data_IF_074569924566
#
_entry.id   IF_074569924566
#
_cell.length_a   1.000
_cell.length_b   1.000
_cell.length_c   1.000
_cell.angle_alpha   90.00
_cell.angle_beta   90.00
_cell.angle_gamma   90.00
#
_symmetry.space_group_name_H-M   'P 1'
#
loop_
_entity.id
_entity.type
_entity.pdbx_description
1 polymer ?
#
# COMPACT_ATOMS: atom_id res chain seq x y z
N UNK A 1 17.72 -6.49 16.66
CA UNK A 1 17.34 -5.69 16.43
C UNK A 1 16.64 -5.94 15.29
N UNK A 2 15.27 -6.10 15.16
CA UNK A 2 14.48 -6.91 13.95
C UNK A 2 14.11 -5.73 13.36
N UNK A 3 14.26 -5.01 12.27
CA UNK A 3 14.03 -3.84 11.95
C UNK A 3 12.34 -4.37 10.61
N UNK A 4 11.35 -3.77 10.89
CA UNK A 4 10.57 -3.93 9.88
C UNK A 4 9.84 -2.74 8.90
N UNK A 5 9.95 -3.35 7.91
CA UNK A 5 9.96 -2.51 6.61
C UNK A 5 8.46 -2.17 6.29
N UNK A 6 7.55 -0.93 6.53
CA UNK A 6 6.17 -0.65 6.32
C UNK A 6 6.12 -1.27 4.91
N UNK A 7 5.10 -1.31 4.53
CA UNK A 7 4.86 -2.04 3.50
C UNK A 7 3.88 -0.71 2.44
N UNK A 8 3.77 0.06 3.32
CA UNK A 8 2.65 1.50 2.73
C UNK A 8 3.61 2.76 2.70
N UNK A 9 4.94 2.94 3.08
CA UNK A 9 5.04 3.74 2.68
C UNK A 9 7.10 3.67 2.95
N UNK A 10 7.29 2.35 2.86
CA UNK A 10 8.96 1.74 2.85
C UNK A 10 9.75 1.76 3.70
N UNK A 11 9.26 3.06 5.32
CA UNK A 11 10.21 3.48 6.08
C UNK A 11 10.66 2.06 7.05
N UNK A 12 12.10 1.76 7.10
CA UNK A 12 12.57 0.87 8.11
C UNK A 12 12.31 1.82 9.34
N UNK A 13 11.90 0.62 10.66
CA UNK A 13 11.42 0.96 12.21
C UNK A 13 11.70 -0.26 12.68
N UNK A 14 11.81 0.41 14.01
CA UNK A 14 12.15 -0.83 15.35
C UNK A 14 10.36 -0.95 15.78
N UNK A 15 10.20 -2.30 15.85
CA UNK A 15 8.62 -2.30 16.20
C UNK A 15 8.39 -2.51 17.59
N UNK A 16 9.65 -2.17 18.39
CA UNK A 16 9.82 -2.25 19.95
C UNK A 16 9.81 -0.81 19.96
N UNK A 17 10.01 0.05 19.75
CA UNK A 17 9.89 1.28 19.53
C UNK A 17 8.82 1.78 19.36
N UNK A 18 7.84 1.51 18.64
CA UNK A 18 6.62 2.11 18.29
C UNK A 18 5.61 0.57 18.37
N UNK A 19 5.35 0.56 19.73
CA UNK A 19 4.46 -0.45 19.85
C UNK A 19 2.80 0.13 19.91
N UNK A 20 1.62 -0.79 19.31
CA UNK A 20 0.78 -0.06 19.12
C UNK A 20 0.38 1.28 18.76
N UNK A 21 -0.97 1.52 18.27
CA UNK A 21 -1.68 2.70 18.09
C UNK A 21 -1.91 3.61 19.45
N UNK A 22 -0.97 4.48 19.80
CA UNK A 22 -1.15 5.31 20.68
C UNK A 22 -2.58 5.91 21.63
N UNK A 23 -3.69 5.93 20.14
CA UNK A 23 -5.03 6.41 20.58
C UNK A 23 -5.89 5.34 20.62
N UNK A 24 -5.97 3.54 20.61
CA UNK A 24 -6.54 2.78 20.33
C UNK A 24 -6.67 2.41 22.28
N UNK A 25 -7.95 2.18 22.39
CA UNK A 25 -9.05 1.98 23.94
C UNK A 25 -8.83 0.39 24.25
N UNK A 26 -8.12 -0.31 23.25
CA UNK A 26 -7.76 -1.69 23.26
C UNK A 26 -6.45 -2.25 22.97
N UNK A 27 -5.65 -1.21 23.07
CA UNK A 27 -4.02 -1.45 23.76
C UNK A 27 -3.53 -2.53 24.37
N UNK A 28 -4.32 -2.99 25.21
CA UNK A 28 -3.90 -4.13 25.94
C UNK A 28 -3.42 -5.17 25.32
N UNK A 29 -4.24 -5.92 24.11
CA UNK A 29 -3.71 -7.13 23.90
C UNK A 29 -3.73 -6.84 22.24
N UNK A 30 -3.46 -5.65 21.83
CA UNK A 30 -3.09 -5.19 20.56
C UNK A 30 -1.57 -5.93 19.83
N UNK A 31 -1.90 -7.04 18.75
CA UNK A 31 -0.09 -7.71 18.39
C UNK A 31 0.35 -6.41 16.93
N UNK A 32 -0.29 -5.06 17.37
CA UNK A 32 0.13 -4.42 16.21
C UNK A 32 1.45 -3.57 16.03
N UNK A 33 2.21 -2.96 14.94
CA UNK A 33 2.62 -1.88 15.36
C UNK A 33 2.63 -0.68 14.49
N UNK A 34 2.68 0.56 14.58
CA UNK A 34 1.74 1.54 14.06
C UNK A 34 3.34 2.38 13.81
N UNK A 35 3.45 2.20 11.88
CA UNK A 35 4.54 2.99 11.67
C UNK A 35 4.31 4.57 11.85
N UNK A 36 6.17 5.26 12.36
CA UNK A 36 5.99 6.60 12.41
C UNK A 36 5.98 7.26 12.00
N UNK A 37 6.08 7.31 10.17
CA UNK A 37 6.40 8.11 9.43
C UNK A 37 4.86 8.07 8.84
N UNK A 38 3.33 7.19 8.45
CA UNK A 38 2.60 7.03 7.88
C UNK A 38 1.56 5.74 8.57
N UNK A 39 1.43 6.18 9.78
CA UNK A 39 0.38 5.92 10.77
C UNK A 39 -0.24 4.72 10.16
N UNK A 40 0.26 3.83 9.25
CA UNK A 40 0.24 2.62 8.76
C UNK A 40 0.37 1.38 10.21
N UNK A 41 -0.63 0.52 10.17
CA UNK A 41 -0.49 -0.66 11.36
C UNK A 41 -0.19 -1.49 10.75
N UNK A 42 1.04 -2.40 11.28
CA UNK A 42 1.45 -3.57 10.38
C UNK A 42 1.16 -4.61 12.05
N UNK A 43 0.96 -5.74 11.34
CA UNK A 43 0.82 -7.57 12.28
C UNK A 43 2.01 -7.24 12.86
N UNK A 44 2.96 -7.01 13.97
CA UNK A 44 3.97 -7.89 14.90
C UNK A 44 4.15 -9.37 14.22
N UNK A 45 5.46 -9.74 13.64
CA UNK A 45 5.35 -11.28 13.33
C UNK A 45 5.75 -12.19 14.10
N UNK A 46 6.63 -11.14 15.25
CA UNK A 46 7.35 -11.87 16.58
C UNK A 46 6.76 -12.68 17.65
N UNK A 47 4.93 -12.54 17.58
CA UNK A 47 4.46 -12.72 18.41
C UNK A 47 4.18 -14.15 18.17
N UNK A 48 4.85 -14.84 16.92
CA UNK A 48 4.01 -16.19 16.74
C UNK A 48 5.04 -17.34 16.88
N UNK A 49 5.18 -17.95 17.75
CA UNK A 49 6.42 -18.56 18.09
C UNK A 49 6.18 -20.01 17.28
N UNK A 50 5.00 -20.54 16.60
CA UNK A 50 4.97 -21.37 15.52
C UNK A 50 6.23 -21.15 13.91
N UNK A 51 6.22 -19.47 14.00
CA UNK A 51 6.74 -18.85 12.62
C UNK A 51 8.08 -19.14 12.12
N UNK A 52 8.94 -19.39 13.76
CA UNK A 52 10.27 -19.86 14.21
C UNK A 52 10.69 -21.03 13.71
N UNK A 53 9.46 -22.13 13.84
CA UNK A 53 9.94 -23.57 13.31
C UNK A 53 9.62 -23.72 11.64
N UNK A 54 9.18 -23.02 11.10
CA UNK A 54 8.63 -23.23 9.59
C UNK A 54 9.22 -22.07 8.96
N UNK A 55 9.67 -21.36 9.28
CA UNK A 55 11.10 -19.74 8.74
C UNK A 55 12.33 -20.71 7.75
N UNK A 56 12.69 -21.64 8.60
CA UNK A 56 13.54 -22.51 8.45
C UNK A 56 13.38 -23.52 7.27
N UNK A 57 12.39 -23.84 6.49
CA UNK A 57 11.89 -24.82 5.46
C UNK A 57 11.29 -24.38 4.65
N UNK A 58 11.24 -23.08 3.93
CA UNK A 58 10.69 -22.27 3.03
C UNK A 58 11.51 -21.09 2.61
N UNK A 59 12.37 -21.32 1.74
CA UNK A 59 13.27 -19.54 1.21
C UNK A 59 11.87 -18.56 0.98
N UNK A 60 12.01 -17.77 1.56
CA UNK A 60 11.20 -16.48 1.54
C UNK A 60 11.67 -16.04 0.13
N UNK A 61 10.98 -16.12 -0.93
CA UNK A 61 10.24 -15.86 -2.06
C UNK A 61 10.60 -14.24 -2.16
N UNK A 62 11.58 -13.62 -1.84
CA UNK A 62 12.03 -12.45 -2.16
C UNK A 62 11.18 -11.60 -3.38
N UNK A 63 10.13 -11.45 -3.49
CA UNK A 63 9.96 -10.22 -4.82
C UNK A 63 10.78 -9.59 -5.37
N UNK A 64 11.94 -9.96 -6.17
CA UNK A 64 12.97 -8.88 -6.75
C UNK A 64 11.93 -7.53 -7.28
N UNK A 65 11.38 -6.50 -7.14
CA UNK A 65 10.75 -5.75 -7.39
C UNK A 65 11.93 -5.23 -8.79
N UNK A 66 10.74 -5.18 -10.05
CA UNK A 66 11.69 -5.04 -11.51
C UNK A 66 12.15 -3.30 -11.33
N UNK A 67 12.95 -3.01 -11.89
CA UNK A 67 13.42 -1.59 -12.52
C UNK A 67 13.58 -1.42 -13.15
N UNK A 68 12.77 -0.12 -13.54
CA UNK A 68 12.83 1.10 -14.40
C UNK A 68 11.91 0.28 -15.62
N UNK A 69 10.64 0.70 -15.98
CA UNK A 69 10.12 0.80 -17.36
C UNK A 69 9.33 2.09 -16.84
N UNK A 70 9.34 2.80 -18.52
CA UNK A 70 8.21 4.08 -18.30
C UNK A 70 6.80 4.14 -17.70
N UNK A 71 6.86 4.68 -16.10
CA UNK A 71 5.73 4.38 -15.69
C UNK A 71 4.31 4.91 -15.98
N UNK A 72 3.64 3.87 -17.43
CA UNK A 72 3.01 4.71 -17.42
C UNK A 72 1.95 4.65 -16.21
N UNK A 73 0.93 5.75 -16.01
CA UNK A 73 0.22 6.20 -14.78
C UNK A 73 -1.41 5.91 -15.50
N UNK A 74 -2.08 6.05 -14.13
CA UNK A 74 -4.02 5.87 -14.14
C UNK A 74 -4.22 6.96 -15.27
N UNK A 75 -3.46 8.46 -15.37
CA UNK A 75 -4.07 9.33 -16.29
C UNK A 75 -3.73 8.58 -17.89
N UNK A 76 -3.06 7.97 -17.85
CA UNK A 76 -2.48 7.83 -19.80
C UNK A 76 -3.56 6.49 -20.08
N UNK A 77 -4.37 6.01 -19.17
CA UNK A 77 -5.44 5.02 -19.49
C UNK A 77 -6.61 5.17 -20.26
N UNK A 78 -6.94 4.72 -21.49
CA UNK A 78 -8.58 4.75 -21.78
C UNK A 78 -9.43 4.61 -21.21
N UNK A 79 -10.64 5.58 -21.13
CA UNK A 79 -12.21 5.28 -20.61
C UNK A 79 -12.22 3.76 -21.41
N UNK A 80 -12.85 3.21 -20.32
CA UNK A 80 -13.34 1.50 -20.41
C UNK A 80 -11.77 1.06 -20.13
N UNK A 81 -11.19 0.76 -19.91
CA UNK A 81 -10.19 0.02 -19.67
C UNK A 81 -9.86 -0.58 -18.44
N UNK A 82 -9.93 -1.81 -17.95
CA UNK A 82 -8.73 -2.64 -16.70
C UNK A 82 -7.52 -2.75 -16.66
N UNK A 83 -6.95 -2.00 -15.56
CA UNK A 83 -5.90 -2.01 -15.50
C UNK A 83 -5.11 -2.08 -14.04
N UNK A 84 -4.50 -3.21 -13.93
CA UNK A 84 -3.78 -3.34 -12.55
C UNK A 84 -2.91 -1.96 -11.69
N UNK A 85 -3.17 -1.80 -11.11
CA UNK A 85 -2.71 -1.23 -9.93
C UNK A 85 -0.84 -1.76 -10.04
N UNK A 86 0.21 -0.91 -10.30
CA UNK A 86 1.90 -1.67 -10.20
C UNK A 86 2.16 -0.92 -8.88
N UNK A 87 2.00 0.35 -8.43
CA UNK A 87 2.61 0.87 -7.41
C UNK A 87 2.18 2.61 -7.06
N UNK A 88 3.20 3.09 -6.64
CA UNK A 88 2.58 4.81 -6.21
C UNK A 88 4.05 5.64 -6.64
N UNK A 89 3.64 6.54 -6.89
CA UNK A 89 4.86 7.70 -6.89
C UNK A 89 5.46 8.57 -5.57
N UNK A 90 7.03 8.31 -5.30
CA UNK A 90 7.14 8.89 -4.11
C UNK A 90 7.02 9.85 -3.77
N UNK A 91 6.26 10.75 -4.63
CA UNK A 91 5.59 12.10 -4.46
C UNK A 91 4.53 12.07 -3.72
N UNK A 92 3.62 11.30 -3.69
CA UNK A 92 2.50 11.52 -3.14
C UNK A 92 2.39 11.23 -1.48
N UNK A 93 1.95 12.01 -0.82
CA UNK A 93 2.54 11.97 1.23
C UNK A 93 1.67 10.89 1.69
N UNK A 94 2.02 10.58 2.36
CA UNK A 94 1.73 9.15 3.58
C UNK A 94 -0.23 9.04 3.39
N UNK A 95 -0.19 10.98 3.76
CA UNK A 95 -1.78 10.49 4.14
C UNK A 95 -3.00 10.80 3.03
N UNK A 96 -2.26 10.82 1.57
CA UNK A 96 -3.21 10.42 0.34
C UNK A 96 -3.23 8.85 -0.09
N UNK A 97 -1.88 8.50 -0.05
CA UNK A 97 -1.03 7.09 -0.21
C UNK A 97 -2.54 5.68 0.77
N UNK A 98 -2.19 6.44 1.75
CA UNK A 98 -3.44 5.52 3.00
C UNK A 98 -4.70 5.81 2.16
N UNK A 99 -5.11 6.81 1.74
CA UNK A 99 -6.46 7.13 1.28
C UNK A 99 -6.81 6.75 0.16
N UNK A 100 -6.14 6.77 -0.62
CA UNK A 100 -5.82 5.50 -1.71
C UNK A 100 -6.12 4.28 -1.93
N UNK A 101 -5.49 3.65 -0.80
CA UNK A 101 -5.14 2.17 -0.34
C UNK A 101 -6.75 2.19 0.59
N UNK A 102 -7.44 2.60 1.29
CA UNK A 102 -8.28 2.69 1.94
C UNK A 102 -9.57 2.44 0.85
N UNK A 103 -9.36 2.78 -0.23
CA UNK A 103 -10.96 2.97 -1.22
C UNK A 103 -10.13 1.72 -2.29
N UNK A 104 -9.20 0.70 -1.99
CA UNK A 104 -8.49 -0.17 -2.69
C UNK A 104 -8.09 -0.27 -4.07
N UNK A 105 -7.08 1.46 -4.29
CA UNK A 105 -6.00 1.27 -4.95
C UNK A 105 -5.20 0.59 -4.54
N UNK A 106 -4.56 -0.37 -4.18
CA UNK A 106 -3.78 -1.47 -3.95
C UNK A 106 -2.55 -2.38 -5.16
N UNK A 107 -1.64 -2.35 -4.39
CA UNK A 107 -0.91 -3.03 -6.06
C UNK A 107 -1.51 -4.47 -5.73
N UNK A 108 -1.45 -4.69 -7.40
CA UNK A 108 -1.81 -6.10 -7.99
C UNK A 108 -3.48 -6.22 -8.08
N UNK A 109 -3.97 -5.07 -7.67
CA UNK A 109 -5.68 -5.16 -7.76
C UNK A 109 -6.18 -4.54 -9.23
N UNK A 110 -7.10 -5.02 -9.84
CA UNK A 110 -7.91 -4.40 -10.86
C UNK A 110 -8.07 -3.22 -10.86
N UNK A 111 -8.31 -2.24 -11.87
CA UNK A 111 -8.98 -0.79 -11.61
C UNK A 111 -9.46 -0.50 -13.03
N UNK A 112 -10.77 -0.25 -12.69
CA UNK A 112 -11.68 0.30 -14.70
C UNK A 112 -11.26 1.69 -14.67
N UNK A 113 -11.06 2.46 -15.90
CA UNK A 113 -11.16 3.41 -15.82
C UNK A 113 -12.43 3.82 -16.64
N UNK A 114 -13.20 4.76 -15.78
CA UNK A 114 -14.39 5.31 -16.51
C UNK A 114 -14.68 6.15 -17.47
N UNK A 115 -14.01 7.21 -16.86
CA UNK A 115 -13.82 8.67 -17.36
C UNK A 115 -12.19 9.14 -17.15
N UNK A 116 -11.82 10.11 -18.11
CA UNK A 116 -10.64 10.75 -18.08
C UNK A 116 -10.84 12.53 -18.03
N UNK A 117 -11.79 12.48 -18.28
CA UNK A 117 -12.60 14.65 -18.45
C UNK A 117 -13.66 14.50 -18.18
N UNK A 118 -14.21 15.88 -17.05
CA UNK A 118 -12.78 16.99 -16.83
C UNK A 118 -11.78 16.15 -15.53
N UNK A 119 -12.31 15.01 -14.98
CA UNK A 119 -11.62 13.90 -13.93
C UNK A 119 -11.33 12.83 -14.04
N UNK A 120 -10.28 12.61 -13.77
CA UNK A 120 -10.34 10.66 -13.95
C UNK A 120 -11.14 10.01 -13.21
N UNK A 121 -12.00 9.33 -13.89
CA UNK A 121 -12.90 8.48 -12.91
C UNK A 121 -12.64 6.79 -12.67
N UNK A 122 -12.20 6.41 -11.64
CA UNK A 122 -11.99 4.91 -11.96
C UNK A 122 -13.15 4.04 -11.08
N UNK A 123 -13.32 2.77 -11.22
CA UNK A 123 -14.02 1.84 -10.35
C UNK A 123 -13.26 0.86 -9.99
N UNK A 124 -13.61 0.68 -8.44
CA UNK A 124 -12.68 -0.20 -7.69
C UNK A 124 -13.91 -1.21 -7.10
N UNK A 125 -13.83 -2.44 -7.32
CA UNK A 125 -14.74 -3.05 -7.25
C UNK A 125 -16.36 -2.71 -7.34
N UNK A 126 -17.04 -1.79 -6.33
CA UNK A 126 -18.23 -1.85 -7.15
C UNK A 126 -18.12 -0.21 -6.76
N UNK A 127 -17.25 0.88 -6.24
CA UNK A 127 -16.98 2.04 -5.74
C UNK A 127 -16.83 2.67 -7.08
N UNK A 128 -16.94 4.06 -7.28
CA UNK A 128 -16.23 5.16 -7.94
C UNK A 128 -15.41 6.39 -7.53
N UNK A 129 -14.73 6.77 -7.57
CA UNK A 129 -13.57 7.34 -7.01
C UNK A 129 -13.26 8.42 -8.22
N UNK A 130 -13.72 9.75 -8.39
CA UNK A 130 -12.91 10.87 -8.73
C UNK A 130 -11.25 11.36 -8.29
N UNK A 131 -10.63 11.34 -9.03
CA UNK A 131 -9.05 11.37 -9.08
C UNK A 131 -8.95 12.60 -9.70
N UNK A 132 -8.30 13.87 -8.69
CA UNK A 132 -7.20 15.07 -9.42
C UNK A 132 -6.24 14.17 -10.30
N UNK A 133 -5.47 15.28 -11.34
CA UNK A 133 -4.54 14.62 -12.12
C UNK A 133 -3.70 14.69 -11.18
N UNK A 134 -3.11 15.15 -10.19
CA UNK A 134 -2.02 14.96 -9.48
C UNK A 134 -1.96 13.96 -9.26
N UNK A 135 -3.05 13.01 -8.68
CA UNK A 135 -3.33 11.50 -8.02
C UNK A 135 -3.40 10.77 -9.03
N UNK A 136 -3.87 10.68 -10.14
CA UNK A 136 -4.08 10.07 -11.48
C UNK A 136 -2.79 9.78 -11.70
N UNK A 137 -1.48 10.76 -11.90
CA UNK A 137 -0.37 10.56 -12.43
C UNK A 137 0.60 10.40 -11.67
N UNK A 138 -0.24 10.29 -10.10
CA UNK A 138 0.91 9.49 -9.22
C UNK A 138 0.46 7.80 -8.91
N UNK A 139 -0.19 7.39 -9.22
CA UNK A 139 -0.85 5.73 -9.50
C UNK A 139 0.02 5.44 -10.98
N UNK A 140 0.77 4.12 -10.58
CA UNK A 140 1.51 3.43 -11.65
C UNK A 140 0.53 2.38 -11.90
N UNK A 141 0.38 1.60 -13.30
CA UNK A 141 -0.39 1.03 -13.42
C UNK A 141 0.44 -0.10 -14.90
N UNK A 142 -0.10 -1.11 -14.57
CA UNK A 142 0.28 -2.63 -15.48
C UNK A 142 -0.50 -2.88 -16.60
#
# INVERSE_FOLDING_TARGET
MTMITCTMCGTQFDPVTNPACGACPLHGGCSTVCCPTCGYSTINPDQSRLVKMFAVLFPKKTTEVVTTKTNRTLADVKPGDEVKVAGFAPTLSPARLAHLQAYGLVPGYPVRVVQQKPVTVVQVDFVELALEDELARGVWVA
#
